data_IF_423192149216
#
_entry.id   IF_423192149216
#
_cell.length_a   1.000
_cell.length_b   1.000
_cell.length_c   1.000
_cell.angle_alpha   90.00
_cell.angle_beta   90.00
_cell.angle_gamma   90.00
#
_symmetry.space_group_name_H-M   'P 1'
#
loop_
_entity.id
_entity.type
_entity.pdbx_description
1 polymer ?
#
# COMPACT_ATOMS: atom_id res chain seq x y z
N UNK A 1 -2.51 21.22 23.58
CA UNK A 1 -2.50 21.16 22.00
C UNK A 1 -3.08 19.61 22.29
N UNK A 2 -3.94 18.95 21.50
CA UNK A 2 -4.24 17.38 21.90
C UNK A 2 -3.94 16.64 21.17
N UNK A 3 -2.89 16.00 21.75
CA UNK A 3 -1.88 14.82 21.65
C UNK A 3 -2.72 13.81 20.61
N UNK A 4 -2.44 14.03 19.42
CA UNK A 4 -2.83 13.30 18.47
C UNK A 4 -2.36 11.80 18.27
N UNK A 5 -3.88 10.52 18.22
CA UNK A 5 -2.84 9.22 18.58
C UNK A 5 -1.75 9.26 17.51
N UNK A 6 -0.62 8.23 18.11
CA UNK A 6 0.50 7.60 17.05
C UNK A 6 0.46 5.97 17.07
N UNK A 7 0.93 6.07 15.44
CA UNK A 7 1.24 4.50 15.11
C UNK A 7 2.38 4.34 15.33
N UNK A 8 2.93 3.17 15.96
CA UNK A 8 4.73 3.50 16.14
C UNK A 8 5.16 1.91 15.32
N UNK A 9 6.27 2.22 14.30
CA UNK A 9 6.53 0.80 13.70
C UNK A 9 7.54 0.32 14.72
N UNK A 10 7.80 -1.59 14.00
CA UNK A 10 8.54 -2.18 15.03
C UNK A 10 10.26 -1.46 14.76
N UNK A 11 10.59 -0.64 13.71
CA UNK A 11 11.27 0.12 14.52
C UNK A 11 11.80 1.40 14.88
N UNK A 12 10.62 1.94 15.84
CA UNK A 12 10.01 2.75 16.86
C UNK A 12 10.20 4.11 15.84
N UNK A 13 9.97 4.23 14.45
CA UNK A 13 8.84 5.06 13.74
C UNK A 13 7.89 6.16 14.57
N UNK A 14 7.59 7.32 14.27
CA UNK A 14 6.21 7.36 14.80
C UNK A 14 5.65 8.06 13.64
N UNK A 15 3.93 8.05 13.61
CA UNK A 15 3.15 7.89 12.31
C UNK A 15 1.85 8.58 13.14
N UNK A 16 1.78 9.79 12.85
CA UNK A 16 0.35 10.16 13.35
C UNK A 16 -1.11 9.86 12.40
N UNK A 17 -2.27 9.25 13.84
CA UNK A 17 -3.10 8.84 12.87
C UNK A 17 -3.70 9.90 12.09
N UNK A 18 -3.90 9.42 10.69
CA UNK A 18 -4.90 10.42 9.80
C UNK A 18 -6.04 11.31 10.35
N UNK A 19 -6.67 12.49 9.99
CA UNK A 19 -7.90 13.28 10.41
C UNK A 19 -8.93 13.41 9.31
N UNK A 20 -10.01 13.80 9.48
CA UNK A 20 -11.11 14.11 8.41
C UNK A 20 -10.56 14.98 7.47
N UNK A 21 -9.77 15.52 7.54
CA UNK A 21 -9.20 16.37 6.28
C UNK A 21 -8.06 15.46 5.64
N UNK A 22 -7.40 14.87 6.08
CA UNK A 22 -6.42 13.88 5.93
C UNK A 22 -7.10 12.79 5.05
N UNK A 23 -8.13 12.37 5.50
CA UNK A 23 -8.86 11.42 4.68
C UNK A 23 -9.45 11.87 3.45
N UNK A 24 -10.25 12.91 3.62
CA UNK A 24 -10.69 13.86 2.31
C UNK A 24 -9.29 13.63 1.49
N UNK A 25 -8.67 14.10 1.53
CA UNK A 25 -7.39 14.52 0.43
C UNK A 25 -6.87 13.21 0.13
N UNK A 26 -6.76 11.99 0.56
CA UNK A 26 -6.61 10.64 0.54
C UNK A 26 -6.70 9.89 -0.38
N UNK A 27 -9.18 10.20 -0.07
CA UNK A 27 -10.05 9.88 -0.95
C UNK A 27 -9.68 10.55 -2.36
N UNK A 28 -9.41 11.63 -2.22
CA UNK A 28 -9.40 12.43 -3.59
C UNK A 28 -8.30 11.93 -4.50
N UNK A 29 -7.07 12.21 -3.83
CA UNK A 29 -6.17 10.89 -4.66
C UNK A 29 -6.15 10.23 -4.70
N UNK A 30 -6.65 9.10 -4.02
CA UNK A 30 -6.63 7.84 -4.30
C UNK A 30 -7.68 7.54 -6.00
N UNK A 31 -9.03 8.57 -6.09
CA UNK A 31 -9.79 8.96 -6.90
C UNK A 31 -8.99 8.88 -8.28
N UNK A 32 -8.34 10.07 -8.03
CA UNK A 32 -7.91 10.61 -9.22
C UNK A 32 -6.33 9.50 -9.92
N UNK A 33 -5.58 8.76 -8.27
CA UNK A 33 -4.90 7.50 -9.45
C UNK A 33 -5.68 6.52 -9.51
N UNK A 34 -6.76 5.88 -9.60
CA UNK A 34 -7.52 5.03 -9.85
C UNK A 34 -8.03 5.33 -11.58
N UNK A 35 -8.92 6.44 -11.37
CA UNK A 35 -9.08 7.03 -12.85
C UNK A 35 -7.70 7.24 -14.04
N UNK A 36 -6.65 7.19 -13.30
CA UNK A 36 -5.32 7.84 -14.60
C UNK A 36 -5.05 5.86 -14.48
N UNK A 37 -4.93 4.91 -13.66
CA UNK A 37 -4.02 3.64 -13.89
C UNK A 37 -5.44 3.05 -15.06
N UNK A 38 -7.11 2.87 -14.98
CA UNK A 38 -7.89 2.67 -15.54
C UNK A 38 -8.01 3.00 -16.74
N UNK A 39 -7.38 4.59 -17.23
CA UNK A 39 -6.77 5.07 -18.26
C UNK A 39 -5.63 4.23 -19.34
N UNK A 40 -4.78 3.93 -18.06
CA UNK A 40 -3.42 3.03 -18.62
C UNK A 40 -4.03 1.36 -18.97
N UNK A 41 -5.50 1.38 -19.08
CA UNK A 41 -6.07 -0.21 -19.42
C UNK A 41 -5.84 -0.96 -18.01
N UNK A 42 -4.98 -0.59 -17.09
CA UNK A 42 -5.09 -1.70 -15.66
C UNK A 42 -6.65 -1.79 -15.05
N UNK A 43 -6.75 -2.88 -14.36
CA UNK A 43 -7.86 -3.32 -13.64
C UNK A 43 -7.50 -2.67 -11.95
N UNK A 44 -8.38 -2.45 -11.37
CA UNK A 44 -8.24 -1.84 -10.25
C UNK A 44 -8.46 -2.79 -8.88
N UNK A 45 -7.29 -3.44 -8.43
CA UNK A 45 -7.81 -4.01 -6.55
C UNK A 45 -7.50 -3.71 -6.19
N UNK A 46 -8.28 -3.96 -5.08
CA UNK A 46 -8.61 -3.12 -3.81
C UNK A 46 -8.48 -4.30 -2.54
N UNK A 47 -7.47 -4.61 -1.97
CA UNK A 47 -7.04 -5.56 -0.47
C UNK A 47 -6.94 -4.74 0.62
N UNK A 48 -8.17 -5.48 1.33
CA UNK A 48 -8.38 -4.91 2.53
C UNK A 48 -8.10 -5.72 3.43
N UNK A 49 -7.19 -4.60 4.40
CA UNK A 49 -5.82 -5.38 5.27
C UNK A 49 -4.55 -5.99 4.31
N UNK A 50 -3.84 -5.05 5.10
CA UNK A 50 -2.36 -5.18 4.72
C UNK A 50 -1.47 -5.82 5.90
N UNK A 51 -1.86 -7.12 6.51
CA UNK A 51 -1.48 -7.75 7.76
C UNK A 51 -0.34 -9.17 5.92
N UNK A 52 0.09 -9.91 6.88
CA UNK A 52 1.00 -11.10 6.27
C UNK A 52 0.17 -11.15 4.88
N UNK A 53 -0.88 -12.00 4.82
CA UNK A 53 -1.50 -12.46 3.81
C UNK A 53 -1.97 -11.09 3.10
N UNK A 54 -2.76 -10.47 3.17
CA UNK A 54 -3.21 -9.09 2.39
C UNK A 54 -1.95 -8.31 1.90
N UNK A 55 -0.52 -8.33 2.78
CA UNK A 55 0.38 -7.65 2.25
C UNK A 55 0.95 -8.17 1.07
N UNK A 56 1.66 -9.83 1.25
CA UNK A 56 1.78 -10.81 -0.23
C UNK A 56 0.62 -10.68 -1.00
N UNK A 57 -0.65 -10.99 -1.20
CA UNK A 57 -1.15 -10.93 -1.81
C UNK A 57 -1.38 -9.70 -2.90
N UNK A 58 -1.51 -8.57 -2.23
CA UNK A 58 -1.54 -7.15 -2.61
C UNK A 58 -0.31 -7.08 -3.61
N UNK A 59 0.86 -7.25 -3.07
CA UNK A 59 1.89 -7.56 -4.18
C UNK A 59 2.32 -8.73 -5.16
N UNK A 60 1.49 -9.64 -5.15
CA UNK A 60 1.63 -10.44 -6.08
C UNK A 60 0.58 -9.90 -7.59
N UNK A 61 -0.85 -9.80 -6.40
CA UNK A 61 -1.66 -9.25 -7.49
C UNK A 61 -1.07 -7.78 -8.43
N UNK A 62 -0.15 -7.23 -8.02
CA UNK A 62 0.28 -5.76 -8.49
C UNK A 62 1.43 -6.41 -9.43
N UNK A 63 2.27 -7.37 -9.12
CA UNK A 63 3.12 -7.90 -9.97
C UNK A 63 2.65 -8.42 -11.14
N UNK A 64 2.32 -9.18 -11.20
CA UNK A 64 1.23 -9.90 -12.33
C UNK A 64 1.24 -8.80 -14.16
N UNK A 65 1.79 -9.53 -14.36
CA UNK A 65 1.61 -9.55 -16.56
C UNK A 65 0.74 -9.82 -17.04
N UNK A 66 0.54 -9.09 -18.04
CA UNK A 66 -0.61 -10.10 -19.16
C UNK A 66 0.51 -10.84 -20.19
N UNK A 67 -0.06 -11.19 -21.04
CA UNK A 67 0.75 -11.76 -22.34
C UNK A 67 1.92 -11.59 -22.90
N UNK A 68 1.67 -10.13 -22.83
CA UNK A 68 2.83 -9.03 -23.54
C UNK A 68 4.05 -9.18 -22.47
N UNK A 69 4.06 -9.06 -20.86
CA UNK A 69 4.51 -8.99 -20.08
C UNK A 69 4.26 -7.65 -19.29
N UNK A 70 2.87 -6.91 -19.31
CA UNK A 70 2.69 -5.64 -19.00
C UNK A 70 1.78 -5.62 -18.25
N UNK A 71 2.46 -4.84 -16.98
CA UNK A 71 1.12 -4.57 -15.51
C UNK A 71 0.05 -4.84 -16.25
N UNK A 72 -0.84 -5.47 -15.64
CA UNK A 72 -2.47 -5.51 -16.03
C UNK A 72 -3.21 -4.83 -15.19
N UNK A 73 -2.64 -4.87 -13.43
CA UNK A 73 -3.10 -4.46 -12.19
C UNK A 73 -2.70 -3.36 -11.86
N UNK A 74 -3.51 -2.36 -11.00
CA UNK A 74 -2.97 -1.63 -10.04
C UNK A 74 -3.80 -2.38 -8.90
N UNK A 75 -2.92 -2.11 -7.79
CA UNK A 75 -3.62 -2.45 -6.41
C UNK A 75 -3.35 -1.65 -5.17
N UNK A 76 -4.17 -1.29 -5.04
CA UNK A 76 -4.67 -0.44 -3.40
C UNK A 76 -4.91 -0.96 -2.29
N UNK A 77 -4.24 -1.67 -1.54
CA UNK A 77 -4.18 -1.79 -0.25
C UNK A 77 -4.69 -1.33 1.08
N UNK A 78 -5.65 -1.36 1.53
CA UNK A 78 -5.95 -0.83 2.65
C UNK A 78 -6.06 -1.42 4.20
N UNK A 79 -5.97 -0.08 4.52
CA UNK A 79 -5.40 -0.50 5.79
C UNK A 79 -6.30 0.32 7.02
N UNK A 80 -7.01 -0.11 7.74
CA UNK A 80 -8.05 0.62 8.54
C UNK A 80 -6.51 1.72 10.18
N UNK A 81 -6.75 2.34 9.95
CA UNK A 81 -5.82 3.21 10.64
C UNK A 81 -5.97 3.07 11.67
N UNK A 82 -4.91 2.46 12.60
CA UNK A 82 -4.76 2.32 14.33
C UNK A 82 -3.95 2.65 15.02
N UNK A 83 -3.61 2.84 15.50
CA UNK A 83 -2.32 3.02 16.79
C UNK A 83 -1.16 1.53 16.63
N UNK A 84 -1.80 0.51 16.35
CA UNK A 84 -1.41 -0.91 16.40
C UNK A 84 -0.97 -1.47 14.72
N UNK A 85 -1.57 -0.73 14.00
CA UNK A 85 -1.33 -0.65 12.71
C UNK A 85 -1.07 0.13 11.53
N UNK A 86 -1.08 1.43 11.81
CA UNK A 86 -0.90 2.77 10.32
C UNK A 86 0.09 2.95 10.12
N UNK A 87 1.07 2.33 11.51
CA UNK A 87 2.75 2.29 10.43
C UNK A 87 2.92 1.54 9.19
N UNK A 88 2.27 0.57 8.73
CA UNK A 88 2.11 -0.38 7.83
C UNK A 88 1.72 0.49 6.46
N UNK A 89 0.69 1.65 6.00
CA UNK A 89 0.70 2.08 5.12
C UNK A 89 1.88 3.01 5.13
N UNK A 90 2.58 3.46 5.61
CA UNK A 90 3.47 4.75 4.90
C UNK A 90 4.36 3.78 4.98
N UNK A 91 4.95 2.94 5.67
CA UNK A 91 6.34 2.17 5.45
C UNK A 91 6.28 1.36 4.00
N UNK A 92 5.11 0.09 3.45
CA UNK A 92 4.47 -0.17 2.28
C UNK A 92 4.76 0.91 1.09
N UNK A 93 4.24 2.17 1.34
CA UNK A 93 4.15 3.21 0.32
C UNK A 93 6.07 3.51 -0.07
N UNK A 94 6.56 3.46 1.22
CA UNK A 94 8.26 3.61 1.24
C UNK A 94 8.81 2.26 -0.01
N UNK A 95 7.95 1.33 -0.48
CA UNK A 95 8.33 0.20 -1.11
C UNK A 95 8.85 -1.34 0.14
N UNK A 96 8.86 -0.56 1.45
CA UNK A 96 9.65 -1.52 2.50
C UNK A 96 8.20 -2.29 3.11
N UNK A 97 8.56 -3.77 2.87
CA UNK A 97 7.49 -4.30 4.14
C UNK A 97 7.27 -4.61 4.86
N UNK A 98 5.82 -4.27 5.27
CA UNK A 98 5.67 -4.14 6.34
C UNK A 98 5.19 -5.06 7.46
N UNK A 99 5.32 -6.41 7.04
CA UNK A 99 5.53 -7.48 7.62
C UNK A 99 6.90 -8.20 7.49
N UNK A 100 7.23 -9.38 8.20
CA UNK A 100 7.99 -10.03 8.66
C UNK A 100 8.48 -11.52 7.77
N UNK A 101 8.97 -11.71 6.73
CA UNK A 101 8.90 -13.07 5.71
C UNK A 101 9.94 -13.63 6.04
N UNK A 102 10.26 -15.05 6.03
CA UNK A 102 11.16 -15.93 5.92
C UNK A 102 12.12 -15.65 4.42
N UNK A 103 10.71 -15.90 3.49
CA UNK A 103 11.31 -15.90 2.05
C UNK A 103 11.66 -13.89 1.57
N UNK A 104 13.01 -13.82 1.21
CA UNK A 104 13.75 -12.61 1.13
C UNK A 104 13.12 -12.06 -0.16
N UNK A 105 12.19 -12.39 -1.24
CA UNK A 105 11.77 -12.42 -2.38
C UNK A 105 10.72 -11.26 -1.87
N UNK A 106 9.95 -11.92 -0.77
CA UNK A 106 8.57 -10.93 -0.31
C UNK A 106 8.96 -9.14 -0.24
N UNK A 107 10.46 -9.06 0.28
CA UNK A 107 10.32 -7.75 0.36
C UNK A 107 10.93 -6.76 -0.91
N UNK A 108 11.68 -7.59 -1.67
CA UNK A 108 11.85 -7.52 -3.07
C UNK A 108 10.81 -7.24 -4.11
N UNK A 109 10.02 -8.23 -4.04
CA UNK A 109 8.35 -8.06 -4.66
C UNK A 109 7.82 -6.83 -4.25
N UNK A 110 7.41 -6.63 -2.94
CA UNK A 110 6.95 -5.21 -2.78
C UNK A 110 7.77 -3.87 -2.99
N UNK A 111 8.90 -3.67 -3.09
CA UNK A 111 9.59 -2.34 -2.91
C UNK A 111 9.44 -2.81 -4.41
N UNK A 112 9.61 -3.91 -5.85
CA UNK A 112 9.20 -3.99 -6.94
C UNK A 112 8.06 -3.51 -7.42
N UNK A 113 7.01 -3.89 -7.01
CA UNK A 113 5.35 -3.60 -7.16
C UNK A 113 5.46 -1.47 -7.09
N UNK A 114 5.73 -0.90 -5.81
CA UNK A 114 6.03 0.25 -5.14
C UNK A 114 6.29 1.42 -5.64
N UNK A 115 7.88 1.24 -6.12
CA UNK A 115 9.11 2.17 -6.67
C UNK A 115 9.05 1.74 -8.13
N UNK A 116 9.67 0.09 -8.62
CA UNK A 116 9.71 0.03 -9.87
C UNK A 116 8.42 0.21 -11.01
N UNK A 117 7.79 -0.78 -10.76
CA UNK A 117 6.57 -0.86 -11.43
C UNK A 117 5.08 -0.11 -11.44
N UNK A 118 5.37 0.52 -9.91
CA UNK A 118 4.38 1.89 -9.95
C UNK A 118 3.33 1.21 -10.10
N UNK A 119 2.70 -0.03 -9.10
CA UNK A 119 1.61 -0.79 -9.50
C UNK A 119 1.17 -1.27 -8.35
N UNK A 120 1.34 -0.66 -6.80
CA UNK A 120 0.67 -0.83 -5.92
C UNK A 120 1.28 0.54 -5.02
N UNK A 121 0.14 1.01 -4.33
CA UNK A 121 -0.16 1.63 -2.92
C UNK A 121 -0.78 0.96 -1.80
N UNK A 122 -0.72 1.82 -0.78
CA UNK A 122 -1.34 1.47 0.38
C UNK A 122 -2.21 2.58 0.92
N UNK A 123 -3.38 2.38 1.80
CA UNK A 123 -3.87 3.75 2.49
C UNK A 123 -4.46 3.36 3.52
#
# INVERSE_FOLDING_TARGET
>A
MKNRQQSISPSGEKFPLPGRDEYKREFARLKKLADRQRAEGREIVVVVGVGFVGAVMAAVVADSTDSKGQPSKFVIGVQRPSPRSYWKIPLLNRGVSPVKAEDPEVDQLIERCVKQKKTLVAT
#
